data_IF_332182607841
#
_entry.id   IF_332182607841
#
_cell.length_a   1.000
_cell.length_b   1.000
_cell.length_c   1.000
_cell.angle_alpha   90.00
_cell.angle_beta   90.00
_cell.angle_gamma   90.00
#
_symmetry.space_group_name_H-M   'P 1'
#
loop_
_entity.id
_entity.type
_entity.pdbx_description
1 polymer ?
#
# COMPACT_ATOMS: atom_id res chain seq x y z
N UNK A 1 5.47 -20.09 0.55
CA UNK A 1 4.71 -20.24 2.31
C UNK A 1 3.86 -18.84 2.27
N UNK A 2 2.61 -19.11 1.98
CA UNK A 2 1.21 -18.38 2.80
C UNK A 2 0.34 -18.46 2.19
N UNK A 3 -0.12 -19.91 3.08
CA UNK A 3 -2.05 -20.48 3.32
C UNK A 3 -2.31 -20.29 4.66
N UNK A 4 -1.75 -20.20 5.14
CA UNK A 4 -1.84 -20.12 6.94
C UNK A 4 -1.49 -19.05 7.64
N UNK A 5 -2.37 -18.03 7.32
CA UNK A 5 -2.12 -16.85 8.70
C UNK A 5 -3.38 -16.33 9.30
N UNK A 6 -4.63 -16.27 8.49
CA UNK A 6 -5.65 -15.06 8.28
C UNK A 6 -5.61 -14.07 8.09
N UNK A 7 -4.29 -13.32 7.64
CA UNK A 7 -3.70 -12.39 8.03
C UNK A 7 -4.22 -11.61 6.33
N UNK A 8 -3.86 -9.74 6.62
CA UNK A 8 -3.49 -9.15 5.12
C UNK A 8 -2.00 -9.07 4.84
N UNK A 9 -1.62 -9.56 3.76
CA UNK A 9 -0.44 -9.04 3.52
C UNK A 9 -0.50 -7.63 2.34
N UNK A 10 0.78 -6.93 2.46
CA UNK A 10 0.98 -5.74 1.39
C UNK A 10 1.75 -5.77 1.29
N UNK A 11 2.30 -5.67 -0.05
CA UNK A 11 3.32 -6.30 -0.91
C UNK A 11 3.91 -5.30 -1.61
N UNK A 12 5.13 -4.14 -2.02
CA UNK A 12 5.33 -3.06 -3.11
C UNK A 12 5.89 -4.52 -4.07
N UNK A 13 5.58 -4.05 -5.47
CA UNK A 13 6.32 -4.70 -6.76
C UNK A 13 6.72 -2.97 -7.01
N UNK A 14 7.84 -2.97 -7.82
CA UNK A 14 8.11 -1.86 -8.75
C UNK A 14 8.84 -2.47 -10.11
N UNK A 15 8.34 -1.54 -11.22
CA UNK A 15 8.81 -1.94 -12.46
C UNK A 15 8.61 -0.43 -13.38
N UNK A 16 10.54 -0.69 -13.08
CA UNK A 16 10.74 0.91 -13.53
C UNK A 16 10.07 2.40 -13.10
N UNK A 17 9.49 3.36 -12.90
CA UNK A 17 8.65 4.27 -12.66
C UNK A 17 7.57 3.96 -12.17
N UNK A 18 7.18 2.42 -12.80
CA UNK A 18 5.63 2.26 -11.82
C UNK A 18 5.77 1.54 -10.64
N UNK A 19 5.34 2.11 -9.42
CA UNK A 19 4.94 1.13 -8.21
C UNK A 19 3.19 0.82 -8.01
N UNK A 20 3.23 -0.67 -7.55
CA UNK A 20 1.82 -1.55 -7.64
C UNK A 20 2.05 -1.64 -6.00
N UNK A 21 1.31 -1.37 -5.36
CA UNK A 21 1.15 -2.24 -3.57
C UNK A 21 0.31 -3.02 -3.82
N UNK A 22 0.09 -4.16 -3.51
CA UNK A 22 -0.72 -5.32 -3.79
C UNK A 22 -1.21 -5.65 -2.71
N UNK A 23 -2.59 -5.46 -2.20
CA UNK A 23 -3.05 -5.44 -0.75
C UNK A 23 -3.90 -6.83 -0.80
N UNK A 24 -3.92 -8.33 -0.45
CA UNK A 24 -4.20 -9.37 -0.15
C UNK A 24 -4.66 -9.89 1.21
N UNK A 25 -6.01 -9.66 1.09
CA UNK A 25 -6.70 -10.36 2.27
C UNK A 25 -6.85 -12.21 2.31
N UNK A 26 -6.42 -12.43 3.10
CA UNK A 26 -6.27 -13.65 3.64
C UNK A 26 -7.56 -14.51 4.53
N UNK A 27 -7.93 -13.34 5.46
CA UNK A 27 -8.99 -13.96 6.50
C UNK A 27 -10.13 -14.28 5.91
N UNK A 28 -11.30 -14.36 6.53
CA UNK A 28 -12.61 -14.86 6.34
C UNK A 28 -13.87 -13.48 6.75
N UNK A 29 -12.69 -12.30 6.43
CA UNK A 29 -14.37 -11.32 6.57
C UNK A 29 -13.61 -10.29 6.14
N UNK A 30 -14.11 -9.45 5.51
CA UNK A 30 -13.95 -7.98 5.22
C UNK A 30 -12.75 -7.07 5.94
N UNK A 31 -11.70 -6.34 5.47
CA UNK A 31 -11.21 -5.89 6.09
C UNK A 31 -10.46 -4.29 5.53
N UNK A 32 -10.36 -3.19 6.08
CA UNK A 32 -10.78 -1.69 5.71
C UNK A 32 -9.50 -1.61 6.42
N UNK A 33 -8.70 -0.90 5.79
CA UNK A 33 -6.97 -0.74 5.65
C UNK A 33 -6.66 0.90 5.82
N UNK A 34 -5.85 1.34 6.03
CA UNK A 34 -5.51 3.02 5.57
C UNK A 34 -4.13 2.40 5.93
N UNK A 35 -3.47 2.94 4.52
CA UNK A 35 -2.16 2.85 3.90
C UNK A 35 -1.45 4.08 3.98
N UNK A 36 -0.51 4.43 4.61
CA UNK A 36 0.32 5.61 4.50
C UNK A 36 1.51 5.39 3.73
N UNK A 37 1.78 5.67 2.71
CA UNK A 37 3.23 6.13 2.12
C UNK A 37 3.69 7.24 1.92
N UNK A 38 5.03 7.01 2.47
CA UNK A 38 5.89 8.55 2.46
C UNK A 38 7.11 8.18 1.11
N UNK A 39 6.97 9.19 0.25
CA UNK A 39 7.80 8.93 -0.46
C UNK A 39 8.91 10.12 -1.20
N UNK A 40 10.00 10.13 -1.02
CA UNK A 40 10.84 11.03 -1.46
C UNK A 40 11.29 11.71 -2.35
N UNK A 41 10.22 11.71 -3.43
CA UNK A 41 9.84 12.43 -4.95
C UNK A 41 8.58 12.93 -5.09
N UNK A 42 8.16 13.39 -5.80
CA UNK A 42 7.00 13.93 -6.10
C UNK A 42 6.13 12.67 -7.28
N UNK A 43 5.11 11.60 -6.50
CA UNK A 43 4.49 10.73 -6.85
C UNK A 43 3.35 11.69 -8.11
N UNK A 44 3.44 10.82 -9.34
CA UNK A 44 2.43 10.37 -10.38
C UNK A 44 1.56 10.08 -10.65
N UNK A 45 0.10 10.09 -11.66
CA UNK A 45 -0.59 8.84 -11.53
C UNK A 45 -1.23 8.66 -10.63
N UNK A 46 -1.71 9.17 -9.90
CA UNK A 46 -2.77 9.04 -9.17
C UNK A 46 -3.77 8.85 -9.01
N UNK A 47 -4.96 8.14 -8.39
CA UNK A 47 -5.88 8.04 -8.77
C UNK A 47 -6.76 9.34 -7.94
N UNK A 48 -7.73 9.90 -8.95
CA UNK A 48 -8.53 10.98 -8.29
C UNK A 48 -8.93 10.96 -6.43
N UNK A 49 -8.97 9.61 -5.87
CA UNK A 49 -9.50 9.36 -4.43
C UNK A 49 -7.97 9.87 -3.67
N UNK A 50 -6.89 9.96 -4.37
CA UNK A 50 -5.47 9.85 -3.42
C UNK A 50 -4.68 11.50 -3.47
N UNK A 51 -4.93 11.90 -2.52
CA UNK A 51 -4.39 13.40 -2.71
C UNK A 51 -2.79 13.42 -1.96
N UNK A 52 -1.73 14.02 -3.05
CA UNK A 52 -0.45 13.85 -2.48
C UNK A 52 -0.49 15.11 -1.28
N UNK A 53 0.48 14.41 -0.21
CA UNK A 53 0.54 15.84 0.26
C UNK A 53 2.34 15.83 1.13
N UNK A 54 2.48 17.21 0.38
CA UNK A 54 3.93 17.56 0.52
C UNK A 54 4.37 17.90 1.84
N UNK A 55 5.41 17.31 2.83
CA UNK A 55 5.64 17.94 3.94
C UNK A 55 7.66 17.69 3.69
N UNK A 56 7.96 18.87 3.97
CA UNK A 56 9.65 18.64 4.25
C UNK A 56 10.14 18.06 2.98
N UNK A 57 9.54 18.17 1.96
CA UNK A 57 10.59 17.50 1.02
C UNK A 57 9.87 16.25 0.23
N UNK A 58 9.39 15.39 1.08
CA UNK A 58 8.75 14.18 1.66
C UNK A 58 7.19 14.19 0.77
N UNK A 59 6.57 13.27 0.58
CA UNK A 59 5.14 13.23 -0.29
C UNK A 59 4.45 11.87 0.87
N UNK A 60 3.46 12.47 1.47
CA UNK A 60 2.37 11.52 1.75
C UNK A 60 1.16 10.86 1.51
N UNK A 61 1.00 10.17 1.16
CA UNK A 61 -0.24 9.38 0.11
C UNK A 61 -0.80 8.39 1.23
N UNK A 62 -2.30 8.79 0.94
CA UNK A 62 -3.23 7.95 2.15
C UNK A 62 -4.24 7.35 1.14
N UNK A 63 -3.88 5.92 1.56
CA UNK A 63 -4.58 5.10 0.70
C UNK A 63 -5.23 4.64 1.38
N UNK A 64 -7.03 4.19 1.75
CA UNK A 64 -8.02 3.30 2.39
C UNK A 64 -8.73 2.51 1.74
N UNK A 65 -7.70 1.28 1.07
CA UNK A 65 -8.61 0.59 0.19
C UNK A 65 -9.39 -0.70 1.24
N UNK A 66 -10.70 -1.22 0.88
CA UNK A 66 -11.11 -2.24 1.09
C UNK A 66 -11.03 -3.51 0.46
N UNK A 67 -10.63 -4.22 1.23
CA UNK A 67 -10.50 -6.06 0.91
C UNK A 67 -11.43 -6.96 1.33
N UNK A 68 -12.11 -6.97 -0.08
CA UNK A 68 -12.99 -8.43 0.62
C UNK A 68 -12.14 -10.07 1.05
N UNK A 69 -12.52 -10.50 1.56
CA UNK A 69 -12.32 -12.12 2.24
C UNK A 69 -11.68 -12.51 0.61
N UNK A 70 -10.39 -12.92 0.56
CA UNK A 70 -9.88 -13.78 -0.04
C UNK A 70 -9.78 -12.73 -1.21
N UNK A 71 -9.94 -11.24 -1.64
CA UNK A 71 -10.04 -10.45 -2.39
C UNK A 71 -8.46 -9.62 -2.72
N UNK A 72 -7.96 -9.51 -3.44
CA UNK A 72 -6.81 -8.23 -3.72
C UNK A 72 -7.07 -7.40 -4.32
N UNK A 73 -6.55 -6.01 -3.91
CA UNK A 73 -6.39 -5.01 -4.02
C UNK A 73 -5.15 -4.43 -4.85
N UNK A 74 -4.91 -3.81 -5.94
CA UNK A 74 -3.86 -3.27 -6.50
C UNK A 74 -3.75 -1.50 -6.09
N UNK A 75 -2.86 -0.87 -5.74
CA UNK A 75 -2.98 0.79 -5.53
C UNK A 75 -1.66 1.23 -6.71
N UNK A 76 -2.00 1.87 -7.50
CA UNK A 76 -1.10 2.05 -8.67
C UNK A 76 -0.40 3.31 -8.46
N UNK A 77 0.62 3.48 -8.37
CA UNK A 77 1.66 5.13 -9.08
C UNK A 77 2.59 5.45 -9.58
N UNK A 78 3.24 6.12 -9.99
CA UNK A 78 4.08 6.24 -10.54
C UNK A 78 5.26 7.21 -9.92
N UNK A 79 6.55 6.82 -9.47
CA UNK A 79 7.33 7.43 -8.29
C UNK A 79 8.83 7.47 -9.63
N UNK A 80 9.64 8.05 -9.80
CA UNK A 80 11.05 7.98 -9.92
C UNK A 80 11.70 6.85 -9.40
N UNK A 81 12.58 6.43 -10.18
CA UNK A 81 13.39 4.94 -9.73
C UNK A 81 14.28 5.07 -9.00
N UNK A 82 14.57 6.54 -8.30
CA UNK A 82 15.88 7.04 -7.74
C UNK A 82 15.17 7.34 -6.45
N UNK A 83 13.87 7.49 -6.09
CA UNK A 83 13.26 7.37 -5.10
C UNK A 83 12.81 6.61 -4.25
N UNK A 84 13.35 7.06 -2.72
CA UNK A 84 12.92 6.18 -1.93
C UNK A 84 11.40 6.05 -1.67
N UNK A 85 10.63 5.13 -0.75
CA UNK A 85 9.32 4.98 -0.74
C UNK A 85 9.12 3.73 0.42
N UNK A 86 8.38 4.21 1.51
CA UNK A 86 8.03 3.14 2.44
C UNK A 86 6.54 2.96 2.97
N UNK A 87 5.94 2.25 3.78
CA UNK A 87 4.39 2.20 3.16
C UNK A 87 3.99 1.62 5.07
N UNK A 88 3.25 2.72 5.47
CA UNK A 88 2.92 2.20 7.14
C UNK A 88 1.42 2.04 6.43
N UNK A 89 1.11 0.91 7.58
CA UNK A 89 -0.18 0.19 7.36
C UNK A 89 -0.86 0.20 8.54
N UNK A 90 -2.43 0.21 8.71
CA UNK A 90 -2.73 0.38 9.92
C UNK A 90 -4.17 -0.14 9.82
N UNK A 91 -5.13 -0.35 10.46
CA UNK A 91 -6.26 -1.37 10.83
C UNK A 91 -6.68 -2.44 10.62
N UNK A 92 -5.50 -3.51 10.70
CA UNK A 92 -5.47 -4.62 11.10
C UNK A 92 -4.48 -5.02 12.50
N UNK A 93 -4.68 -5.99 12.80
CA UNK A 93 -3.70 -6.15 13.93
C UNK A 93 -2.51 -6.57 13.86
N UNK A 94 -1.12 -6.15 14.38
CA UNK A 94 -0.25 -6.13 13.53
C UNK A 94 0.73 -7.81 13.50
N UNK A 95 -0.19 -8.46 14.65
CA UNK A 95 -0.03 -9.88 14.54
C UNK A 95 -0.67 -10.79 13.13
N UNK A 96 -1.12 -10.05 12.79
CA UNK A 96 -2.07 -10.51 11.26
C UNK A 96 -1.65 -9.74 10.01
N UNK A 97 -0.80 -8.81 10.15
CA UNK A 97 -0.32 -8.07 9.52
C UNK A 97 1.31 -8.31 8.93
N UNK A 98 1.01 -8.19 7.40
CA UNK A 98 2.58 -8.33 6.57
C UNK A 98 3.05 -7.73 6.09
N UNK A 99 4.23 -6.76 5.92
CA UNK A 99 4.08 -5.52 5.34
C UNK A 99 5.56 -5.78 4.70
N UNK A 100 5.76 -6.07 3.68
CA UNK A 100 6.94 -6.63 2.59
C UNK A 100 6.72 -5.16 1.42
N UNK A 101 6.59 -3.75 2.01
CA UNK A 101 6.68 -2.59 1.07
C UNK A 101 8.02 -1.46 1.89
#
# INVERSE_FOLDING_TARGET
MARIMNNVGVDRERDGETVTLKVANHSDRNESLEITEIVSAEPDGLPDAVDPIEMDGEWFLNWNPEVSSGETVELEYSLPTDADADATVDGVDDEKLTVNA
#
